data_IF_360647460833
#
_entry.id   IF_360647460833
#
_cell.length_a   1.000
_cell.length_b   1.000
_cell.length_c   1.000
_cell.angle_alpha   90.00
_cell.angle_beta   90.00
_cell.angle_gamma   90.00
#
_symmetry.space_group_name_H-M   'P 1'
#
loop_
_entity.id
_entity.type
_entity.pdbx_description
1 polymer ?
#
# COMPACT_ATOMS: atom_id res chain seq x y z
N UNK A 1 -6.13 -5.06 -13.71
CA UNK A 1 -7.36 -4.13 -13.25
C UNK A 1 -7.28 -4.56 -11.72
N UNK A 2 -8.04 -4.03 -10.85
CA UNK A 2 -8.18 -4.04 -9.20
C UNK A 2 -10.26 -4.00 -9.39
N UNK A 3 -10.56 -4.42 -7.55
CA UNK A 3 -11.40 -5.11 -7.93
C UNK A 3 -12.03 -3.85 -6.97
N UNK A 4 -13.06 -3.07 -7.39
CA UNK A 4 -14.03 -2.13 -6.76
C UNK A 4 -15.30 -2.50 -6.75
N UNK A 5 -16.27 -1.61 -6.09
CA UNK A 5 -17.98 -1.96 -5.75
C UNK A 5 -18.48 -1.76 -7.22
N UNK A 6 -17.94 -1.13 -8.19
CA UNK A 6 -18.71 -0.87 -9.63
C UNK A 6 -18.25 -2.54 -10.15
N UNK A 7 -17.13 -2.97 -10.26
CA UNK A 7 -16.33 -3.65 -10.92
C UNK A 7 -14.92 -3.20 -11.15
N UNK A 8 -14.76 -4.11 -12.49
CA UNK A 8 -12.66 -4.11 -12.33
C UNK A 8 -12.66 -2.76 -12.95
N UNK A 9 -11.54 -2.27 -12.18
CA UNK A 9 -10.90 -0.90 -12.67
C UNK A 9 -9.48 -0.96 -12.74
N UNK A 10 -8.91 -0.45 -13.90
CA UNK A 10 -7.64 0.12 -14.27
C UNK A 10 -6.91 0.83 -13.27
N UNK A 11 -5.86 0.09 -12.41
CA UNK A 11 -5.16 0.91 -11.03
C UNK A 11 -5.05 2.06 -11.49
N UNK A 12 -4.56 2.67 -12.87
CA UNK A 12 -3.95 3.65 -12.61
C UNK A 12 -5.60 4.51 -12.97
N UNK A 13 -6.12 4.43 -12.67
CA UNK A 13 -7.82 5.07 -12.59
C UNK A 13 -7.90 5.11 -11.30
N UNK A 14 -7.73 4.39 -10.49
CA UNK A 14 -8.83 4.57 -9.03
C UNK A 14 -7.98 5.88 -8.15
N UNK A 15 -8.79 6.52 -7.66
CA UNK A 15 -8.33 7.65 -6.61
C UNK A 15 -8.05 7.37 -5.28
N UNK A 16 -7.80 8.41 -4.63
CA UNK A 16 -8.50 8.82 -3.36
C UNK A 16 -9.60 8.66 -3.02
N UNK A 17 -10.02 8.02 -1.79
CA UNK A 17 -11.37 8.15 -1.62
C UNK A 17 -12.43 6.85 -1.67
N UNK A 18 -12.21 6.28 -3.56
CA UNK A 18 -12.80 4.98 -4.13
C UNK A 18 -12.55 3.77 -2.92
N UNK A 19 -13.40 2.61 -3.43
CA UNK A 19 -13.50 1.80 -2.19
C UNK A 19 -12.78 0.86 -3.28
N UNK A 20 -12.05 -0.29 -2.93
CA UNK A 20 -11.56 -1.42 -3.40
C UNK A 20 -11.68 -2.79 -2.18
N UNK A 21 -12.14 -3.99 -3.10
CA UNK A 21 -12.22 -5.13 -2.24
C UNK A 21 -10.63 -5.51 -1.71
N UNK A 22 -10.92 -5.36 -0.59
CA UNK A 22 -9.94 -5.95 0.77
C UNK A 22 -10.17 -7.06 1.76
N UNK A 23 -9.35 -7.45 2.09
CA UNK A 23 -9.06 -8.75 3.05
C UNK A 23 -8.34 -8.21 4.35
N UNK A 24 -8.87 -8.85 5.14
CA UNK A 24 -7.81 -8.45 6.32
C UNK A 24 -7.03 -10.16 6.70
N UNK A 25 -5.61 -9.58 6.96
CA UNK A 25 -5.29 -10.80 6.84
C UNK A 25 -5.04 -11.81 8.24
N UNK A 26 -5.21 -10.60 9.25
CA UNK A 26 -5.78 -11.41 10.63
C UNK A 26 -6.78 -12.50 11.15
N UNK A 27 -7.96 -11.69 10.95
CA UNK A 27 -9.50 -12.08 10.83
C UNK A 27 -9.76 -12.68 9.49
N UNK A 28 -9.05 -12.78 8.19
CA UNK A 28 -9.73 -13.27 7.17
C UNK A 28 -10.87 -12.90 6.60
N UNK A 29 -11.36 -11.41 7.35
CA UNK A 29 -13.00 -10.71 6.92
C UNK A 29 -12.75 -10.60 5.88
N UNK A 30 -13.45 -9.99 4.71
CA UNK A 30 -13.69 -9.54 3.10
C UNK A 30 -14.32 -8.33 3.65
N UNK A 31 -14.19 -7.19 2.69
CA UNK A 31 -14.83 -5.73 2.70
C UNK A 31 -14.28 -4.50 1.32
N UNK A 32 -15.31 -3.63 1.35
CA UNK A 32 -14.57 -2.92 0.42
C UNK A 32 -13.71 -1.97 1.45
N UNK A 33 -12.43 -1.08 1.15
CA UNK A 33 -11.85 -0.23 2.16
C UNK A 33 -11.37 1.11 0.86
N UNK A 34 -11.46 2.02 1.46
CA UNK A 34 -11.22 3.47 0.95
C UNK A 34 -9.41 3.44 0.96
N UNK A 35 -9.58 3.88 -0.55
CA UNK A 35 -7.52 4.12 -1.02
C UNK A 35 -7.35 5.11 -0.26
N UNK A 36 -6.30 5.02 0.07
CA UNK A 36 -5.74 7.01 1.03
C UNK A 36 -4.88 7.27 0.07
N UNK A 37 -4.12 6.10 -0.57
CA UNK A 37 -3.01 6.96 -1.63
C UNK A 37 -2.77 5.96 -2.68
N UNK A 38 -2.28 6.46 -4.03
CA UNK A 38 -1.84 5.97 -5.10
C UNK A 38 -0.67 6.32 -5.51
N UNK A 39 0.39 5.39 -6.05
CA UNK A 39 1.19 5.47 -6.26
C UNK A 39 2.20 4.67 -7.47
N UNK A 40 2.68 5.56 -8.70
CA UNK A 40 3.41 4.75 -9.54
C UNK A 40 4.87 4.88 -10.05
N UNK A 41 5.67 3.74 -9.36
CA UNK A 41 6.89 4.06 -10.26
C UNK A 41 7.42 3.15 -11.41
N UNK A 42 8.55 3.87 -11.90
CA UNK A 42 8.77 2.77 -12.78
C UNK A 42 10.13 1.56 -12.42
N UNK A 43 10.28 1.03 -13.37
CA UNK A 43 10.37 -0.53 -13.24
C UNK A 43 11.69 -0.88 -14.06
N UNK A 44 12.86 -0.87 -14.71
CA UNK A 44 13.83 -1.80 -15.46
C UNK A 44 13.06 -3.24 -15.75
N UNK A 45 12.57 -3.89 -14.95
CA UNK A 45 12.30 -4.76 -15.36
C UNK A 45 10.62 -5.37 -15.52
N UNK A 46 9.69 -6.12 -15.85
CA UNK A 46 8.28 -6.69 -15.86
C UNK A 46 8.21 -8.20 -15.80
N UNK A 47 7.50 -8.32 -14.72
CA UNK A 47 7.22 -10.29 -14.23
C UNK A 47 5.89 -10.27 -14.95
N UNK A 48 5.82 -11.03 -15.74
CA UNK A 48 4.80 -12.16 -16.57
C UNK A 48 4.35 -13.03 -15.43
N UNK A 49 3.05 -12.85 -15.16
CA UNK A 49 2.71 -14.81 -14.01
C UNK A 49 1.34 -15.39 -14.90
N UNK A 50 1.53 -15.96 -15.42
CA UNK A 50 0.02 -16.75 -15.92
C UNK A 50 -0.04 -17.92 -15.08
N UNK A 51 -1.58 -17.50 -14.62
CA UNK A 51 -2.55 -18.16 -13.65
C UNK A 51 -3.48 -19.02 -14.54
N UNK A 52 -4.21 -20.13 -13.78
CA UNK A 52 -5.23 -20.84 -14.30
C UNK A 52 -5.80 -21.18 -12.91
N UNK A 53 -7.28 -20.89 -12.87
CA UNK A 53 -7.89 -21.62 -12.15
C UNK A 53 -8.62 -23.17 -12.30
N UNK A 54 -8.02 -23.77 -13.26
CA UNK A 54 -7.77 -24.90 -12.67
C UNK A 54 -9.28 -25.87 -13.68
N UNK A 55 -10.27 -24.98 -14.50
CA UNK A 55 -11.36 -25.11 -14.96
C UNK A 55 -11.78 -24.80 -16.49
N UNK A 56 -10.08 -24.45 -17.11
CA UNK A 56 -10.26 -23.84 -18.40
C UNK A 56 -10.08 -22.56 -18.19
N UNK A 57 -10.26 -21.87 -17.60
CA UNK A 57 -9.80 -20.44 -17.30
C UNK A 57 -8.06 -19.69 -16.93
N UNK A 58 -7.64 -18.96 -17.74
CA UNK A 58 -6.77 -18.23 -17.77
C UNK A 58 -6.25 -16.80 -17.45
N UNK A 59 -5.25 -16.15 -16.65
CA UNK A 59 -5.05 -14.99 -16.72
C UNK A 59 -3.42 -14.60 -17.10
N UNK A 60 -3.20 -13.56 -17.06
CA UNK A 60 -1.35 -12.88 -16.96
C UNK A 60 -1.49 -11.99 -16.09
N UNK A 61 -0.98 -12.04 -15.10
CA UNK A 61 -0.73 -10.92 -14.09
C UNK A 61 0.65 -10.24 -14.72
N UNK A 62 0.56 -8.66 -14.63
CA UNK A 62 1.82 -8.22 -14.95
C UNK A 62 2.07 -7.29 -13.82
N UNK A 63 3.47 -7.65 -13.15
CA UNK A 63 3.80 -6.91 -12.02
C UNK A 63 5.57 -6.35 -12.10
N UNK A 64 5.88 -5.30 -11.49
CA UNK A 64 7.38 -5.83 -11.04
C UNK A 64 7.78 -7.17 -10.04
N UNK A 65 8.54 -6.81 -9.52
CA UNK A 65 9.58 -8.23 -9.05
C UNK A 65 8.53 -8.17 -8.04
N UNK A 66 9.22 -7.17 -7.00
CA UNK A 66 8.93 -6.98 -5.42
C UNK A 66 7.52 -6.77 -4.80
N UNK A 67 6.38 -6.83 -5.75
CA UNK A 67 5.13 -6.86 -5.37
C UNK A 67 4.63 -8.37 -5.00
N UNK A 68 3.93 -8.64 -3.59
CA UNK A 68 3.40 -9.23 -2.58
C UNK A 68 2.61 -9.74 -3.38
N UNK A 69 2.82 -11.29 -3.46
CA UNK A 69 1.22 -12.05 -4.11
C UNK A 69 1.14 -13.07 -2.63
N UNK A 70 -0.43 -13.65 -2.36
CA UNK A 70 -0.66 -13.93 -1.54
C UNK A 70 -0.28 -15.87 -1.64
N UNK A 71 0.07 -16.53 -1.33
CA UNK A 71 0.23 -17.89 -1.80
C UNK A 71 0.24 -18.90 -0.04
N UNK A 72 -0.01 -19.87 -0.48
CA UNK A 72 0.28 -21.04 0.86
C UNK A 72 0.39 -20.48 2.20
N UNK A 73 -0.26 -19.81 2.89
CA UNK A 73 -0.09 -18.92 3.95
C UNK A 73 0.66 -17.97 4.35
N UNK A 74 1.24 -17.49 3.19
CA UNK A 74 2.44 -16.20 3.17
C UNK A 74 2.28 -15.32 2.15
N UNK A 75 3.21 -14.39 2.43
CA UNK A 75 3.40 -13.36 0.91
C UNK A 75 4.63 -13.41 0.23
N UNK A 76 4.07 -13.92 -1.33
CA UNK A 76 5.69 -14.11 -1.87
C UNK A 76 5.66 -12.82 -2.64
N UNK A 77 7.01 -12.35 -2.95
CA UNK A 77 7.33 -11.49 -3.88
C UNK A 77 7.05 -12.33 -5.62
N UNK A 78 6.39 -11.54 -6.52
CA UNK A 78 6.22 -11.73 -7.48
C UNK A 78 7.44 -12.48 -8.32
N UNK A 79 8.39 -12.08 -8.32
CA UNK A 79 9.47 -12.66 -8.79
C UNK A 79 10.43 -13.64 -8.46
N UNK A 80 9.51 -14.18 -6.90
CA UNK A 80 10.17 -15.71 -6.09
C UNK A 80 9.14 -16.72 -6.58
N UNK A 81 7.62 -16.66 -7.08
CA UNK A 81 6.48 -17.30 -7.11
C UNK A 81 7.24 -18.09 -8.48
N UNK A 82 6.62 -19.52 -8.49
CA UNK A 82 7.05 -20.41 -8.75
C UNK A 82 5.94 -21.40 -9.55
N UNK A 83 6.14 -22.19 -10.61
CA UNK A 83 5.27 -22.84 -10.93
C UNK A 83 4.47 -23.75 -10.25
N UNK A 84 3.01 -23.96 -10.14
CA UNK A 84 2.70 -24.64 -9.04
C UNK A 84 2.22 -24.01 -7.60
N UNK A 85 2.90 -22.49 -7.03
CA UNK A 85 2.66 -21.82 -6.16
C UNK A 85 0.70 -21.42 -6.86
N UNK A 86 0.05 -21.62 -5.67
CA UNK A 86 -1.45 -21.16 -5.38
C UNK A 86 -1.51 -19.62 -5.33
N UNK A 87 -2.79 -18.86 -5.86
CA UNK A 87 -2.74 -17.42 -5.39
C UNK A 87 -4.56 -17.54 -4.99
N UNK A 88 -4.68 -16.77 -3.67
CA UNK A 88 -5.75 -16.96 -3.40
C UNK A 88 -7.11 -16.10 -4.26
N UNK A 89 -8.35 -16.28 -4.58
CA UNK A 89 -8.75 -15.40 -4.93
C UNK A 89 -9.80 -14.75 -4.66
N UNK A 90 -10.39 -14.04 -4.45
CA UNK A 90 -11.68 -12.94 -4.24
C UNK A 90 -12.76 -13.84 -3.52
N UNK A 91 -12.97 -15.12 -3.90
CA UNK A 91 -13.81 -16.01 -3.46
C UNK A 91 -13.21 -17.22 -2.44
N UNK A 92 -11.82 -16.78 -2.49
CA UNK A 92 -10.88 -17.85 -1.78
C UNK A 92 -11.22 -19.14 -2.45
N UNK A 93 -10.84 -19.09 -3.63
CA UNK A 93 -10.67 -20.28 -4.61
C UNK A 93 -8.99 -20.03 -4.85
N UNK A 94 -8.61 -21.26 -5.23
CA UNK A 94 -6.98 -21.06 -5.75
C UNK A 94 -6.85 -20.78 -7.18
N UNK A 95 -5.66 -19.74 -8.19
CA UNK A 95 -5.33 -19.94 -9.00
C UNK A 95 -4.19 -20.50 -8.94
N UNK A 96 -3.93 -21.27 -9.52
CA UNK A 96 -2.34 -21.90 -9.47
C UNK A 96 -1.31 -21.50 -11.07
N UNK A 97 -0.08 -20.70 -9.88
CA UNK A 97 0.58 -20.14 -11.18
C UNK A 97 1.25 -21.82 -12.38
N UNK A 98 0.72 -21.39 -13.43
CA UNK A 98 1.66 -21.81 -14.58
C UNK A 98 3.31 -21.47 -15.07
N UNK A 99 3.16 -20.24 -15.03
CA UNK A 99 4.70 -19.85 -15.69
C UNK A 99 4.80 -18.36 -15.08
N UNK A 100 6.15 -18.28 -15.52
CA UNK A 100 6.54 -16.96 -14.67
C UNK A 100 7.57 -16.20 -15.64
N UNK A 101 7.61 -15.27 -15.83
CA UNK A 101 8.60 -15.19 -17.30
C UNK A 101 9.20 -13.06 -16.83
N UNK A 102 10.41 -13.21 -16.32
CA UNK A 102 11.06 -12.09 -16.13
C UNK A 102 11.84 -11.89 -17.64
N UNK A 103 11.46 -10.01 -17.47
CA UNK A 103 11.65 -9.53 -19.16
C UNK A 103 12.67 -8.32 -18.56
N UNK A 104 13.81 -8.05 -19.01
CA UNK A 104 14.06 -6.55 -19.22
C UNK A 104 13.49 -5.91 -20.07
N UNK A 105 12.01 -5.58 -19.70
CA UNK A 105 10.89 -4.37 -20.27
C UNK A 105 10.88 -3.65 -19.18
N UNK A 106 10.68 -1.75 -19.68
CA UNK A 106 10.24 -1.31 -18.36
C UNK A 106 9.03 -0.96 -18.19
N UNK A 107 8.92 -0.97 -16.91
CA UNK A 107 6.61 -1.13 -16.47
C UNK A 107 6.99 -0.18 -15.69
N UNK A 108 5.97 0.49 -15.67
CA UNK A 108 5.01 1.96 -15.04
C UNK A 108 3.98 0.95 -13.80
N UNK A 109 4.87 0.78 -12.64
CA UNK A 109 3.87 0.01 -12.08
C UNK A 109 3.42 0.66 -11.00
N UNK A 110 1.74 0.82 -11.00
CA UNK A 110 0.86 1.39 -9.97
C UNK A 110 0.65 0.53 -8.64
N UNK A 111 0.54 0.82 -7.56
CA UNK A 111 0.19 0.42 -6.23
C UNK A 111 -0.64 1.54 -5.12
N UNK A 112 -1.25 1.09 -4.54
CA UNK A 112 -2.22 1.36 -3.44
C UNK A 112 -2.03 1.27 -2.18
N UNK A 113 -2.40 2.41 -1.59
CA UNK A 113 -2.60 2.51 -0.01
C UNK A 113 -3.75 2.23 0.27
N UNK A 114 -4.42 1.23 0.94
CA UNK A 114 -5.76 0.94 1.48
C UNK A 114 -5.57 0.95 2.83
N UNK A 115 -6.95 1.58 3.18
CA UNK A 115 -7.11 1.61 4.39
C UNK A 115 -7.07 0.80 5.60
N UNK A 116 -6.91 0.48 6.28
CA UNK A 116 -6.78 -0.70 7.21
C UNK A 116 -6.14 -2.05 7.21
N UNK A 117 -6.27 -2.60 6.51
CA UNK A 117 -5.98 -3.83 5.48
C UNK A 117 -4.79 -4.12 4.77
N UNK A 118 -4.48 -2.52 4.32
CA UNK A 118 -3.75 -2.77 3.28
C UNK A 118 -3.54 -3.79 1.93
N UNK A 119 -4.77 -4.34 1.76
CA UNK A 119 -4.41 -5.12 0.75
C UNK A 119 -5.07 -5.08 -0.58
N UNK A 120 -5.28 -5.03 -1.49
CA UNK A 120 -6.55 -5.53 -2.74
C UNK A 120 -6.77 -6.69 -3.63
N UNK A 121 -7.36 -6.78 -4.50
CA UNK A 121 -7.31 -7.82 -5.12
C UNK A 121 -7.37 -6.99 -7.14
N UNK A 122 -6.07 -8.16 -7.54
CA UNK A 122 -6.05 -7.73 -8.74
C UNK A 122 -6.17 -9.31 -9.80
N UNK A 123 -6.50 -8.53 -11.01
CA UNK A 123 -6.64 -9.91 -12.87
C UNK A 123 -6.08 -8.96 -13.59
N UNK A 124 -6.12 -9.82 -14.66
CA UNK A 124 -5.57 -9.31 -16.10
C UNK A 124 -6.62 -8.33 -16.25
N UNK A 125 -6.14 -7.50 -17.54
CA UNK A 125 -7.30 -7.00 -17.78
C UNK A 125 -8.01 -7.12 -19.12
N UNK A 126 -7.73 -8.53 -19.83
CA UNK A 126 -8.06 -9.31 -20.57
C UNK A 126 -9.27 -10.65 -19.86
N UNK A 127 -8.88 -10.35 -18.75
CA UNK A 127 -9.17 -11.89 -17.50
C UNK A 127 -10.62 -11.78 -17.68
N UNK A 128 -11.31 -13.43 -17.59
CA UNK A 128 -12.57 -13.12 -17.24
C UNK A 128 -12.80 -14.54 -16.01
N UNK A 129 -11.75 -14.40 -15.55
CA UNK A 129 -11.64 -14.99 -13.87
C UNK A 129 -11.29 -14.11 -12.92
N UNK A 130 -11.56 -14.11 -11.39
CA UNK A 130 -11.34 -13.47 -10.40
C UNK A 130 -9.87 -13.01 -10.07
N UNK A 131 -10.21 -11.62 -9.77
CA UNK A 131 -8.57 -11.18 -9.32
C UNK A 131 -7.88 -12.04 -7.90
N UNK A 132 -6.76 -11.85 -8.12
CA UNK A 132 -5.90 -12.46 -6.68
C UNK A 132 -5.37 -11.37 -5.99
N UNK A 133 -5.34 -11.81 -4.46
CA UNK A 133 -4.88 -11.31 -3.07
C UNK A 133 -3.30 -10.38 -2.94
N UNK A 134 -3.33 -9.36 -3.18
CA UNK A 134 -2.15 -9.00 -2.99
C UNK A 134 -2.00 -7.51 -2.10
N UNK A 135 -1.23 -7.61 -1.59
CA UNK A 135 -0.87 -6.54 -0.22
C UNK A 135 0.09 -5.32 -1.04
N UNK A 136 0.07 -4.45 -0.17
CA UNK A 136 0.66 -2.55 -0.28
C UNK A 136 1.98 -2.77 0.21
N UNK A 137 2.33 -4.19 0.53
CA UNK A 137 4.22 -3.31 1.34
C UNK A 137 4.84 -3.14 -0.27
N UNK A 138 5.09 -1.33 0.20
CA UNK A 138 5.94 -0.66 -0.14
C UNK A 138 7.26 -1.47 0.28
N UNK A 139 8.54 -1.63 -0.27
CA UNK A 139 10.28 -1.06 0.59
C UNK A 139 9.71 0.08 1.22
N UNK A 140 10.08 0.22 2.48
CA UNK A 140 10.50 0.86 3.17
C UNK A 140 11.15 2.35 2.27
N UNK A 141 11.09 3.05 1.83
CA UNK A 141 12.11 4.11 1.70
C UNK A 141 13.10 4.18 2.45
N UNK A 142 14.30 3.95 1.43
CA UNK A 142 15.56 3.93 2.46
C UNK A 142 15.68 5.58 3.08
N UNK A 143 15.45 5.57 4.36
CA UNK A 143 16.08 6.36 4.62
C UNK A 143 17.45 6.46 5.19
N UNK A 144 18.22 7.22 3.84
CA UNK A 144 18.78 7.03 3.86
C UNK A 144 19.28 8.80 4.19
N UNK A 145 19.75 9.18 5.47
CA UNK A 145 20.18 10.26 6.32
C UNK A 145 21.03 10.81 5.09
N UNK A 146 20.73 11.16 4.33
CA UNK A 146 21.77 12.46 3.53
C UNK A 146 20.95 13.51 4.30
N UNK A 147 21.81 14.13 4.94
CA UNK A 147 21.58 15.83 5.91
C UNK A 147 21.95 16.63 5.12
N UNK A 148 21.60 16.67 3.63
CA UNK A 148 22.14 17.89 2.80
C UNK A 148 21.25 17.52 1.60
N UNK A 149 19.95 17.97 1.32
CA UNK A 149 18.72 17.94 0.29
C UNK A 149 17.95 19.18 0.75
N UNK A 150 18.20 20.76 0.38
CA UNK A 150 16.83 21.59 0.73
C UNK A 150 15.65 21.40 0.03
N UNK A 151 15.01 20.24 0.29
CA UNK A 151 13.01 20.65 -0.06
C UNK A 151 12.04 21.10 0.75
N UNK A 152 11.12 21.67 0.22
CA UNK A 152 10.18 22.28 1.04
C UNK A 152 9.20 21.06 1.08
N UNK A 153 9.04 20.85 2.10
CA UNK A 153 8.00 19.65 2.76
C UNK A 153 6.64 19.64 2.99
N UNK A 154 6.43 21.00 2.69
CA UNK A 154 4.89 21.98 3.57
C UNK A 154 4.02 20.94 3.42
N UNK A 155 3.60 20.40 2.47
CA UNK A 155 2.16 19.95 2.37
C UNK A 155 2.72 18.48 3.17
N UNK A 156 3.18 16.98 2.42
CA UNK A 156 3.44 15.94 3.09
C UNK A 156 3.70 15.90 4.39
N UNK A 157 4.24 16.75 5.10
CA UNK A 157 4.46 16.79 6.39
C UNK A 157 3.41 17.18 7.38
N UNK A 158 2.00 17.83 6.87
CA UNK A 158 0.79 18.19 7.35
C UNK A 158 -0.18 17.13 7.73
N UNK A 159 -0.61 16.34 6.62
CA UNK A 159 -1.38 15.48 6.19
C UNK A 159 -0.73 14.25 7.25
N UNK A 160 0.20 13.94 7.28
CA UNK A 160 0.66 12.67 8.41
C UNK A 160 0.58 13.47 9.87
N UNK A 161 0.72 14.55 9.79
CA UNK A 161 0.86 15.04 11.13
C UNK A 161 -0.97 15.22 11.44
N UNK A 162 -1.17 15.74 10.87
CA UNK A 162 -2.71 15.22 11.29
C UNK A 162 -3.64 13.81 11.64
N UNK A 163 -3.02 13.06 10.67
CA UNK A 163 -3.18 11.61 11.26
C UNK A 163 -3.06 10.87 12.44
N UNK A 164 -1.95 11.58 12.30
CA UNK A 164 -1.15 11.05 13.86
C UNK A 164 -1.86 11.95 15.10
N UNK A 165 -2.37 13.11 14.94
CA UNK A 165 -3.26 14.02 16.56
C UNK A 165 -4.42 12.96 16.23
N UNK A 166 -5.04 13.04 15.03
CA UNK A 166 -6.39 12.10 14.93
C UNK A 166 -6.13 10.94 16.03
N UNK A 167 -5.44 9.83 15.79
CA UNK A 167 -4.98 8.70 16.25
C UNK A 167 -4.56 8.81 17.79
N UNK A 168 -4.03 9.90 18.03
CA UNK A 168 -3.82 10.10 19.76
C UNK A 168 -4.99 11.01 20.31
N UNK A 169 -5.37 11.34 19.47
CA UNK A 169 -6.64 12.14 20.03
C UNK A 169 -8.11 10.70 20.25
N UNK A 170 -7.98 10.11 19.47
CA UNK A 170 -8.72 8.72 19.51
C UNK A 170 -8.45 7.78 20.84
N UNK A 171 -7.28 7.83 21.30
CA UNK A 171 -6.85 7.20 22.19
C UNK A 171 -7.09 8.31 24.08
N UNK A 172 -7.63 9.21 23.74
CA UNK A 172 -8.56 9.62 24.93
C UNK A 172 -9.77 9.00 25.47
N UNK A 173 -9.90 8.69 25.92
CA UNK A 173 -11.29 7.60 26.55
C UNK A 173 -11.60 8.75 27.99
N UNK A 174 -13.09 8.58 28.53
CA UNK A 174 -13.52 9.26 29.53
C UNK A 174 -12.96 7.65 30.51
N UNK A 175 -12.34 8.70 32.10
CA UNK A 175 -12.08 7.64 32.99
C UNK A 175 -10.23 7.49 33.07
N UNK A 176 -9.91 8.12 31.98
CA UNK A 176 -8.26 8.35 31.91
C UNK A 176 -7.48 8.58 33.02
N UNK A 177 -6.48 8.11 33.29
CA UNK A 177 -6.12 8.80 34.14
C UNK A 177 -4.96 10.31 33.62
N UNK A 178 -4.87 11.17 34.88
CA UNK A 178 -4.70 12.60 34.23
C UNK A 178 -3.57 12.60 33.84
N UNK A 179 -2.41 11.57 34.12
CA UNK A 179 -1.09 11.11 34.00
C UNK A 179 -0.91 10.87 32.21
N UNK A 180 -1.69 10.04 32.35
CA UNK A 180 -1.84 9.42 30.83
C UNK A 180 -2.19 10.26 29.59
N UNK A 181 -3.38 10.62 30.22
CA UNK A 181 -3.71 12.03 29.38
C UNK A 181 -3.12 13.37 28.74
N UNK A 182 -2.22 13.63 30.23
CA UNK A 182 -1.35 14.66 30.01
C UNK A 182 -0.07 14.19 29.14
N UNK A 183 0.05 12.93 28.96
CA UNK A 183 1.42 12.45 28.05
C UNK A 183 0.76 12.35 26.86
N UNK A 184 -0.47 12.31 26.36
CA UNK A 184 -0.82 12.08 25.01
C UNK A 184 -1.12 13.64 24.51
N UNK A 185 -1.56 14.38 25.31
CA UNK A 185 -1.76 16.16 25.30
C UNK A 185 -0.55 16.44 25.23
N UNK A 186 0.63 15.85 25.63
CA UNK A 186 1.87 16.87 25.59
C UNK A 186 2.20 16.59 23.93
N UNK A 187 2.30 15.49 23.57
CA UNK A 187 2.93 14.50 22.27
C UNK A 187 1.92 15.35 21.08
N UNK A 188 0.62 15.25 21.74
CA UNK A 188 -0.63 16.57 20.33
C UNK A 188 0.07 17.75 19.91
N UNK A 189 1.02 18.07 21.34
CA UNK A 189 1.40 19.79 21.50
C UNK A 189 2.75 19.68 20.63
N UNK A 190 3.26 18.89 20.69
CA UNK A 190 5.05 18.53 20.45
C UNK A 190 4.83 18.43 18.76
N UNK A 191 3.99 17.46 18.59
CA UNK A 191 3.48 17.34 16.73
C UNK A 191 3.09 18.28 16.32
N UNK A 192 1.60 19.44 16.79
CA UNK A 192 1.36 20.24 16.15
C UNK A 192 2.56 22.06 16.47
N UNK A 193 3.49 21.68 17.25
CA UNK A 193 4.14 23.00 17.13
C UNK A 193 5.59 22.30 15.93
N UNK A 194 5.49 21.06 15.72
CA UNK A 194 6.75 21.00 14.88
C UNK A 194 6.07 20.97 13.43
N UNK A 195 4.72 20.58 13.39
CA UNK A 195 4.20 20.93 11.63
C UNK A 195 4.20 22.42 11.93
N UNK A 196 3.81 23.21 12.72
CA UNK A 196 3.58 25.06 12.33
C UNK A 196 5.14 25.30 12.32
N UNK A 197 5.74 24.62 12.75
CA UNK A 197 7.45 25.04 12.24
C UNK A 197 7.86 25.12 10.93
N UNK A 198 7.38 23.27 10.53
CA UNK A 198 7.69 23.28 8.97
C UNK A 198 7.05 24.36 8.08
N UNK A 199 5.72 24.13 8.53
CA UNK A 199 4.77 25.24 7.83
C UNK A 199 5.38 26.81 7.32
N UNK A 200 6.59 27.52 8.44
CA UNK A 200 6.39 28.65 8.38
C UNK A 200 8.01 29.03 7.69
N UNK A 201 8.71 28.02 7.09
CA UNK A 201 9.75 28.44 6.62
C UNK A 201 11.15 29.08 7.34
N UNK A 202 11.39 28.68 8.79
CA UNK A 202 12.01 29.06 9.59
C UNK A 202 13.69 28.52 9.05
N UNK A 203 14.54 29.88 8.93
CA UNK A 203 15.77 29.54 8.23
C UNK A 203 16.80 29.74 9.62
N UNK A 204 17.74 28.21 9.55
CA UNK A 204 18.81 28.00 11.13
C UNK A 204 19.81 29.27 9.42
N UNK A 205 19.97 30.34 10.59
CA UNK A 205 21.16 31.20 10.20
C UNK A 205 22.45 30.50 10.89
N UNK A 206 23.85 30.22 10.53
CA UNK A 206 25.02 30.48 10.48
C UNK A 206 25.09 30.54 11.99
N UNK A 207 25.88 30.54 12.92
CA UNK A 207 26.65 30.79 13.73
C UNK A 207 27.94 30.06 13.82
N UNK A 208 29.24 29.70 13.51
CA UNK A 208 30.01 31.06 12.96
C UNK A 208 30.89 31.02 15.01
N UNK A 209 31.62 29.91 14.80
CA UNK A 209 33.29 29.84 15.48
C UNK A 209 33.86 28.54 14.57
#
# INVERSE_FOLDING_TARGET
MVKTADGYKAIAHIRVGESVLSKDEASGKTGYKPVTAQYGNPYQETVYIEISDGIGNSQTLVSNKIHPFYSQGKWIQAGRLKKGDTLLSESGAKQTVQNITLKQQPLKAYNLTVADWHTYFVKGDKAETEGVWVHNSCPPKRTGSSKNEKHGDGGRSQISAESKIAELTNKIIPGMSKNERLKIERTIRNITKNANRKAKGEEHGRRGR
#
